data_IF_824133136041
#
_entry.id   IF_824133136041
#
_cell.length_a   1.000
_cell.length_b   1.000
_cell.length_c   1.000
_cell.angle_alpha   90.00
_cell.angle_beta   90.00
_cell.angle_gamma   90.00
#
_symmetry.space_group_name_H-M   'P 1'
#
loop_
_entity.id
_entity.type
_entity.pdbx_description
1 polymer ?
#
# COMPACT_ATOMS: atom_id res chain seq x y z
N UNK A 1 -10.21 -21.75 -11.19
CA UNK A 1 -11.67 -22.28 -11.99
C UNK A 1 -11.45 -21.96 -13.27
N UNK A 2 -12.04 -22.71 -13.94
CA UNK A 2 -11.97 -22.94 -15.25
C UNK A 2 -12.86 -22.09 -15.93
N UNK A 3 -13.48 -21.01 -15.57
CA UNK A 3 -14.37 -19.74 -16.00
C UNK A 3 -13.19 -18.67 -16.75
N UNK A 4 -12.12 -18.49 -15.51
CA UNK A 4 -10.75 -17.71 -15.79
C UNK A 4 -10.09 -18.10 -17.39
N UNK A 5 -10.37 -19.03 -17.60
CA UNK A 5 -9.56 -19.57 -18.67
C UNK A 5 -10.31 -19.27 -20.40
N UNK A 6 -11.60 -18.97 -20.38
CA UNK A 6 -11.44 -18.23 -21.46
C UNK A 6 -11.48 -16.85 -21.72
N UNK A 7 -11.17 -16.25 -20.93
CA UNK A 7 -10.72 -14.45 -21.00
C UNK A 7 -9.10 -14.07 -21.25
N UNK A 8 -9.56 -12.96 -22.02
CA UNK A 8 -8.54 -12.34 -22.60
C UNK A 8 -8.71 -11.05 -21.77
N UNK A 9 -7.82 -10.11 -21.44
CA UNK A 9 -8.01 -8.59 -20.90
C UNK A 9 -7.05 -8.17 -22.14
N UNK A 10 -7.42 -7.01 -23.10
CA UNK A 10 -6.69 -5.99 -23.47
C UNK A 10 -6.75 -5.15 -22.39
N UNK A 11 -6.76 -4.30 -21.66
CA UNK A 11 -6.93 -3.03 -21.15
C UNK A 11 -6.54 -3.24 -19.52
N UNK A 12 -4.92 -2.93 -19.30
CA UNK A 12 -4.64 -2.82 -17.82
C UNK A 12 -6.00 -1.77 -16.98
N UNK A 13 -6.12 -1.97 -15.65
CA UNK A 13 -6.77 -1.13 -15.20
C UNK A 13 -5.99 -0.52 -14.17
N UNK A 14 -5.82 0.72 -13.94
CA UNK A 14 -5.18 1.27 -12.65
C UNK A 14 -5.76 1.16 -11.94
N UNK A 15 -5.13 0.78 -10.58
CA UNK A 15 -5.72 1.40 -9.14
C UNK A 15 -4.96 2.13 -8.35
N UNK A 16 -5.40 3.10 -7.57
CA UNK A 16 -4.30 3.99 -6.95
C UNK A 16 -4.07 3.25 -5.71
N UNK A 17 -2.29 3.87 -5.69
CA UNK A 17 -1.90 3.41 -3.96
C UNK A 17 -2.11 4.04 -3.44
N UNK A 18 -1.72 4.13 -1.54
CA UNK A 18 -1.47 4.85 -0.89
C UNK A 18 -0.78 5.77 -0.86
N UNK A 19 0.33 5.92 -1.69
CA UNK A 19 0.70 7.19 -2.54
C UNK A 19 -0.22 8.09 -3.01
N UNK A 20 -0.79 7.53 -3.87
CA UNK A 20 -1.74 8.54 -4.44
C UNK A 20 -3.20 9.19 -3.47
N UNK A 21 -3.06 8.67 -2.22
CA UNK A 21 -3.85 8.84 -1.12
C UNK A 21 -3.08 10.40 -1.05
N UNK A 22 -1.76 10.00 -0.62
CA UNK A 22 -0.99 11.32 -0.10
C UNK A 22 -0.92 12.58 -0.67
N UNK A 23 -0.81 12.54 -1.83
CA UNK A 23 -0.55 13.14 -3.18
C UNK A 23 -1.91 13.93 -3.00
N UNK A 24 -2.95 13.37 -3.53
CA UNK A 24 -4.40 13.95 -3.15
C UNK A 24 -4.90 14.95 -2.01
N UNK A 25 -4.10 14.72 -1.19
CA UNK A 25 -4.62 15.10 0.37
C UNK A 25 -3.67 16.54 0.26
N UNK A 26 -2.27 16.45 -0.04
CA UNK A 26 -1.50 17.32 -0.54
C UNK A 26 -1.82 18.59 -1.80
N UNK A 27 -2.28 17.86 -2.62
CA UNK A 27 -3.19 18.28 -3.85
C UNK A 27 -4.07 19.37 -3.04
N UNK A 28 -4.81 18.69 -2.37
CA UNK A 28 -6.03 19.34 -1.80
C UNK A 28 -5.61 20.09 -0.30
N UNK A 29 -5.03 20.47 -0.43
CA UNK A 29 -3.96 21.25 1.39
C UNK A 29 -3.92 22.21 0.15
N UNK A 30 -3.19 22.39 -0.72
CA UNK A 30 -1.86 23.44 -1.43
C UNK A 30 -3.26 24.12 -1.80
N UNK A 31 -3.99 23.37 -2.78
CA UNK A 31 -5.06 24.17 -3.79
C UNK A 31 -6.15 25.08 -2.75
N UNK A 32 -6.33 24.74 -1.49
CA UNK A 32 -7.62 25.16 -0.81
C UNK A 32 -6.66 25.86 0.59
N UNK A 33 -5.63 25.97 0.35
CA UNK A 33 -5.08 26.63 1.44
C UNK A 33 -5.64 26.04 2.76
N UNK A 34 -5.19 25.21 3.15
CA UNK A 34 -5.62 24.12 4.44
C UNK A 34 -4.83 23.20 5.24
N UNK A 35 -4.50 23.14 6.41
CA UNK A 35 -3.88 21.67 6.47
C UNK A 35 -4.80 21.21 7.74
N UNK A 36 -5.96 21.76 8.28
CA UNK A 36 -6.98 20.75 9.26
C UNK A 36 -7.96 20.22 8.12
N UNK A 37 -7.25 18.83 7.60
CA UNK A 37 -8.21 18.15 6.53
C UNK A 37 -8.80 16.90 7.49
N UNK A 38 -9.86 16.37 7.20
CA UNK A 38 -10.23 14.81 7.72
C UNK A 38 -10.51 14.08 6.48
N UNK A 39 -10.05 12.58 6.57
CA UNK A 39 -10.27 11.58 5.99
C UNK A 39 -11.56 10.98 6.16
N UNK A 40 -12.82 10.26 5.21
CA UNK A 40 -13.54 9.39 5.19
C UNK A 40 -13.30 8.25 4.34
N UNK A 41 -13.60 6.86 5.14
CA UNK A 41 -13.97 5.75 4.01
C UNK A 41 -15.14 5.17 4.01
N UNK A 42 -15.40 4.80 2.83
CA UNK A 42 -16.91 3.92 2.37
C UNK A 42 -16.37 2.62 1.51
N UNK A 43 -17.28 1.25 1.64
CA UNK A 43 -16.59 0.42 1.54
C UNK A 43 -18.33 -0.50 0.70
N UNK A 44 -18.41 -1.27 -0.09
CA UNK A 44 -19.62 -1.52 -1.20
C UNK A 44 -20.39 -2.96 -0.26
N UNK A 45 -20.98 -3.18 0.04
CA UNK A 45 -21.43 -4.26 0.58
C UNK A 45 -21.51 -5.43 -0.23
N UNK A 46 -20.64 -6.69 -0.52
CA UNK A 46 -21.17 -7.37 -1.43
C UNK A 46 -20.88 -7.11 -3.06
N UNK A 47 -20.16 -5.93 -2.79
CA UNK A 47 -20.02 -5.37 -4.26
C UNK A 47 -19.80 -5.95 -5.63
N UNK A 48 -19.28 -7.22 -6.27
CA UNK A 48 -19.31 -7.84 -7.31
C UNK A 48 -21.25 -8.37 -7.54
N UNK A 49 -21.66 -8.53 -6.67
CA UNK A 49 -23.22 -9.16 -6.42
C UNK A 49 -24.29 -8.14 -6.76
N UNK A 50 -23.86 -6.93 -6.31
CA UNK A 50 -24.28 -5.57 -6.74
C UNK A 50 -24.49 -5.39 -8.46
N UNK A 51 -23.41 -6.07 -9.10
CA UNK A 51 -23.46 -6.20 -11.03
C UNK A 51 -24.34 -7.04 -11.76
N UNK A 52 -24.83 -6.57 -12.19
CA UNK A 52 -25.60 -7.92 -12.81
C UNK A 52 -24.78 -8.88 -13.86
N UNK A 53 -25.19 -9.93 -13.97
CA UNK A 53 -24.85 -10.78 -14.82
C UNK A 53 -25.32 -10.80 -16.71
N UNK A 54 -24.58 -10.82 -17.74
CA UNK A 54 -24.62 -10.48 -18.46
C UNK A 54 -25.66 -11.69 -19.22
N UNK A 55 -27.04 -11.73 -19.80
CA UNK A 55 -27.61 -12.53 -19.90
C UNK A 55 -27.06 -13.80 -20.69
N UNK A 56 -26.21 -13.39 -21.67
CA UNK A 56 -25.64 -14.56 -22.76
C UNK A 56 -24.32 -15.14 -21.69
N UNK A 57 -23.87 -14.48 -20.76
CA UNK A 57 -22.84 -15.05 -20.28
C UNK A 57 -22.84 -16.01 -19.16
N UNK A 58 -24.49 -15.91 -18.78
CA UNK A 58 -24.68 -16.83 -17.76
C UNK A 58 -24.29 -18.73 -17.81
N UNK A 59 -24.40 -18.77 -19.74
CA UNK A 59 -24.41 -20.28 -19.66
C UNK A 59 -22.61 -20.30 -19.25
N UNK A 60 -21.85 -19.70 -18.90
CA UNK A 60 -20.52 -19.90 -18.55
C UNK A 60 -20.09 -19.52 -16.68
N UNK A 61 -21.39 -19.34 -16.17
CA UNK A 61 -21.02 -18.86 -14.71
C UNK A 61 -21.72 -20.17 -13.95
N UNK A 62 -22.28 -21.46 -14.32
CA UNK A 62 -22.85 -22.77 -14.27
C UNK A 62 -22.16 -23.34 -13.01
N UNK A 63 -22.74 -24.00 -11.89
CA UNK A 63 -22.05 -24.31 -11.02
C UNK A 63 -23.01 -25.47 -10.72
N UNK A 64 -22.17 -26.73 -11.21
CA UNK A 64 -23.06 -28.37 -10.39
C UNK A 64 -23.12 -28.72 -9.01
N UNK A 65 -24.09 -28.24 -8.72
CA UNK A 65 -24.21 -28.99 -7.20
C UNK A 65 -24.88 -30.33 -7.24
N UNK A 66 -23.85 -31.80 -6.47
CA UNK A 66 -24.55 -32.80 -6.20
C UNK A 66 -25.56 -33.26 -4.87
N UNK A 67 -26.99 -32.95 -5.19
CA UNK A 67 -27.78 -33.28 -3.65
C UNK A 67 -26.98 -34.40 -2.92
N UNK A 68 -26.45 -34.53 -1.90
CA UNK A 68 -25.83 -35.33 -1.17
C UNK A 68 -27.43 -36.59 -0.49
N UNK A 69 -28.53 -36.39 -0.64
CA UNK A 69 -29.59 -37.22 0.01
C UNK A 69 -29.56 -37.69 -1.34
N UNK A 70 -30.08 -37.32 -2.55
CA UNK A 70 -30.41 -37.87 -3.72
C UNK A 70 -29.43 -38.66 -4.14
N UNK A 71 -28.81 -37.56 -4.63
CA UNK A 71 -27.41 -37.85 -5.48
C UNK A 71 -27.66 -37.23 -6.77
N UNK A 72 -28.79 -36.45 -6.52
CA UNK A 72 -29.34 -35.90 -8.09
C UNK A 72 -28.21 -34.70 -8.07
N UNK A 73 -27.73 -34.24 -9.82
CA UNK A 73 -27.11 -33.08 -10.17
C UNK A 73 -28.08 -31.78 -10.45
N UNK A 74 -27.36 -30.67 -9.55
CA UNK A 74 -28.19 -29.94 -9.96
C UNK A 74 -27.45 -28.44 -10.96
N UNK A 75 -27.92 -27.72 -11.84
CA UNK A 75 -27.17 -26.75 -12.16
C UNK A 75 -27.79 -25.53 -12.02
N UNK A 76 -27.22 -24.52 -11.44
CA UNK A 76 -27.41 -23.10 -10.83
C UNK A 76 -26.16 -22.19 -11.65
N UNK A 77 -27.22 -21.03 -11.90
CA UNK A 77 -26.08 -19.76 -13.19
C UNK A 77 -25.90 -18.48 -12.13
N UNK A 78 -25.17 -17.34 -12.38
CA UNK A 78 -25.09 -16.12 -11.89
C UNK A 78 -26.28 -15.43 -12.20
N UNK A 79 -26.98 -14.68 -11.15
CA UNK A 79 -27.33 -13.55 -11.46
C UNK A 79 -26.98 -12.20 -11.44
N UNK A 80 -25.99 -12.18 -10.86
CA UNK A 80 -24.53 -11.20 -10.64
C UNK A 80 -23.18 -11.90 -11.14
N UNK A 81 -22.88 -10.47 -10.75
CA UNK A 81 -21.05 -11.42 -11.13
C UNK A 81 -20.49 -12.56 -10.22
N UNK A 82 -20.37 -13.92 -10.88
CA UNK A 82 -19.62 -14.37 -10.24
C UNK A 82 -18.15 -14.07 -8.69
N UNK A 83 -17.94 -14.54 -7.86
CA UNK A 83 -16.79 -14.43 -7.16
C UNK A 83 -15.56 -15.94 -7.71
N UNK A 84 -14.47 -15.12 -7.60
CA UNK A 84 -13.45 -15.65 -8.35
C UNK A 84 -13.43 -15.50 -9.75
N UNK A 85 -14.28 -15.18 -10.44
CA UNK A 85 -13.83 -14.56 -11.63
C UNK A 85 -12.95 -13.66 -12.10
N UNK A 86 -11.74 -13.49 -12.76
CA UNK A 86 -11.24 -12.05 -12.90
C UNK A 86 -11.74 -11.26 -13.63
N UNK A 87 -12.71 -11.45 -14.53
CA UNK A 87 -13.42 -10.74 -15.39
C UNK A 87 -14.87 -9.98 -14.75
N UNK A 88 -15.03 -10.05 -13.35
CA UNK A 88 -15.94 -9.55 -12.45
C UNK A 88 -15.18 -8.29 -11.68
N UNK A 89 -13.96 -8.66 -11.37
CA UNK A 89 -12.95 -7.66 -10.15
C UNK A 89 -12.70 -7.14 -11.68
N UNK A 90 -12.46 -6.95 -12.82
CA UNK A 90 -11.65 -6.00 -14.08
C UNK A 90 -13.00 -4.75 -14.31
N UNK A 91 -14.51 -6.06 -14.54
CA UNK A 91 -15.65 -4.81 -14.59
C UNK A 91 -15.90 -4.14 -13.65
N UNK A 92 -16.28 -4.85 -12.29
CA UNK A 92 -16.34 -3.68 -10.75
C UNK A 92 -15.21 -2.75 -11.34
N UNK A 93 -14.25 -2.63 -11.86
CA UNK A 93 -13.11 -1.98 -11.26
C UNK A 93 -14.01 -0.45 -11.97
N UNK A 94 -14.39 -0.67 -13.81
CA UNK A 94 -15.02 0.32 -14.08
C UNK A 94 -15.93 0.78 -13.17
N UNK A 95 -17.30 0.36 -12.91
CA UNK A 95 -17.72 0.54 -11.86
C UNK A 95 -17.48 1.57 -10.83
N UNK A 96 -16.88 1.21 -9.73
CA UNK A 96 -16.05 1.54 -9.16
C UNK A 96 -15.37 3.25 -9.46
N UNK A 97 -14.64 3.03 -10.17
CA UNK A 97 -14.12 4.68 -11.03
C UNK A 97 -15.29 5.40 -11.38
N UNK A 98 -16.05 4.56 -11.56
CA UNK A 98 -17.11 5.14 -12.53
C UNK A 98 -17.88 6.46 -11.42
N UNK A 99 -18.31 5.47 -10.10
CA UNK A 99 -18.75 6.24 -9.10
C UNK A 99 -17.99 6.89 -8.31
N UNK A 100 -16.80 6.89 -8.43
CA UNK A 100 -15.91 7.99 -7.85
C UNK A 100 -15.69 8.88 -8.82
N UNK A 101 -15.96 8.63 -9.81
CA UNK A 101 -15.32 10.15 -11.00
C UNK A 101 -16.55 10.89 -11.13
N UNK A 102 -18.23 10.13 -10.45
CA UNK A 102 -19.26 10.90 -10.23
C UNK A 102 -19.55 12.32 -9.09
N UNK A 103 -18.80 11.25 -7.84
CA UNK A 103 -18.57 11.82 -6.72
C UNK A 103 -17.45 13.19 -6.47
N UNK A 104 -17.13 13.22 -7.75
CA UNK A 104 -15.32 14.29 -8.32
C UNK A 104 -16.36 15.60 -8.66
N UNK A 105 -17.36 14.86 -9.73
CA UNK A 105 -17.32 15.96 -10.62
C UNK A 105 -19.24 16.61 -10.03
N UNK A 106 -19.99 15.71 -9.35
CA UNK A 106 -21.49 16.57 -9.07
C UNK A 106 -20.91 16.53 -7.73
N UNK A 107 -20.02 16.11 -6.47
CA UNK A 107 -19.96 16.75 -5.14
C UNK A 107 -18.68 17.63 -4.88
N UNK A 108 -17.92 17.77 -5.67
CA UNK A 108 -16.82 18.22 -5.93
C UNK A 108 -15.90 18.14 -5.08
N UNK A 109 -16.00 16.56 -4.42
CA UNK A 109 -14.99 15.89 -3.19
C UNK A 109 -13.92 14.96 -4.16
N UNK A 110 -12.82 15.17 -3.37
CA UNK A 110 -11.49 14.60 -3.88
C UNK A 110 -11.10 12.94 -3.39
N UNK A 111 -12.12 12.48 -3.87
CA UNK A 111 -11.98 11.14 -3.78
C UNK A 111 -11.50 9.86 -4.48
N UNK A 112 -10.51 9.13 -4.03
CA UNK A 112 -10.12 7.90 -4.56
C UNK A 112 -10.83 6.59 -4.29
N UNK A 113 -10.27 5.58 -5.31
CA UNK A 113 -11.38 4.02 -4.71
C UNK A 113 -10.18 2.78 -4.96
N UNK A 114 -9.83 2.09 -4.40
CA UNK A 114 -9.19 0.71 -4.94
C UNK A 114 -10.32 -0.60 -4.77
N UNK A 115 -10.82 -0.57 -6.24
CA UNK A 115 -11.48 -2.09 -6.16
C UNK A 115 -13.07 -1.36 -5.25
N UNK A 116 -13.42 -1.86 -4.27
CA UNK A 116 -14.79 -1.68 -3.53
C UNK A 116 -14.78 -0.34 -2.30
N UNK A 117 -13.61 -0.25 -1.85
CA UNK A 117 -13.21 0.75 -1.14
C UNK A 117 -13.01 2.32 -1.43
N UNK A 118 -13.40 2.85 -0.98
CA UNK A 118 -13.72 4.50 -1.25
C UNK A 118 -12.79 5.31 -0.02
N UNK A 119 -11.82 6.36 -0.49
CA UNK A 119 -11.64 6.91 0.55
C UNK A 119 -11.52 8.72 -0.09
N UNK A 120 -11.95 9.54 1.11
CA UNK A 120 -11.96 10.89 0.72
C UNK A 120 -11.21 11.63 1.88
N UNK A 121 -10.74 12.68 1.19
CA UNK A 121 -10.27 13.85 2.33
C UNK A 121 -11.37 15.38 2.00
N UNK A 122 -11.23 16.05 2.68
CA UNK A 122 -11.70 16.59 2.77
C UNK A 122 -11.53 18.08 4.20
N UNK A 123 -12.03 19.20 4.24
CA UNK A 123 -11.55 19.74 5.03
C UNK A 123 -12.43 19.70 6.53
N UNK A 124 -11.90 20.03 8.14
CA UNK A 124 -12.49 19.77 8.60
C UNK A 124 -13.59 19.93 9.06
N UNK A 125 -14.27 21.17 8.54
CA UNK A 125 -15.62 21.89 8.63
C UNK A 125 -16.35 21.33 7.47
N UNK A 126 -16.12 21.01 6.17
CA UNK A 126 -16.90 20.48 5.59
C UNK A 126 -16.55 18.75 4.94
N UNK A 127 -15.97 18.07 6.17
CA UNK A 127 -15.92 16.57 5.77
C UNK A 127 -16.98 15.65 6.36
N UNK A 128 -18.04 16.22 7.38
CA UNK A 128 -18.96 15.64 7.83
C UNK A 128 -20.29 15.72 6.64
N UNK A 129 -20.32 16.90 5.58
CA UNK A 129 -21.43 17.34 4.51
C UNK A 129 -21.01 16.25 3.38
N UNK A 130 -19.64 16.74 3.06
CA UNK A 130 -18.93 15.73 2.04
C UNK A 130 -19.40 14.04 2.35
N UNK A 131 -19.17 13.49 3.43
CA UNK A 131 -19.46 12.20 3.69
C UNK A 131 -20.80 11.56 3.45
N UNK A 132 -21.70 12.61 3.96
CA UNK A 132 -23.15 12.34 3.97
C UNK A 132 -23.63 12.73 2.79
N UNK A 133 -22.99 13.38 1.61
CA UNK A 133 -22.91 13.58 0.39
C UNK A 133 -22.84 12.59 -1.01
N UNK A 134 -21.69 11.60 -0.32
CA UNK A 134 -21.14 10.59 -0.62
C UNK A 134 -22.39 9.34 -0.30
N UNK A 135 -22.95 9.48 1.29
CA UNK A 135 -23.61 8.24 0.99
C UNK A 135 -24.99 8.45 0.46
N UNK A 136 -25.34 9.41 0.63
CA UNK A 136 -26.69 9.64 0.21
C UNK A 136 -26.69 9.31 -1.79
N UNK A 137 -26.00 9.83 -2.47
CA UNK A 137 -24.99 9.54 -3.93
C UNK A 137 -25.26 8.12 -4.18
N UNK A 138 -24.57 7.46 -2.83
CA UNK A 138 -24.93 5.63 -3.54
C UNK A 138 -26.38 5.35 -3.44
N UNK A 139 -27.02 5.72 -2.32
CA UNK A 139 -28.26 5.36 -1.98
C UNK A 139 -29.03 5.94 -3.05
N UNK A 140 -29.04 7.11 -3.52
CA UNK A 140 -29.66 7.58 -5.02
C UNK A 140 -29.47 6.52 -6.11
N UNK A 141 -28.20 5.82 -6.34
CA UNK A 141 -27.58 5.36 -7.59
C UNK A 141 -28.09 3.90 -7.12
N UNK A 142 -29.00 3.54 -6.23
CA UNK A 142 -28.97 2.18 -5.97
C UNK A 142 -27.95 1.35 -5.39
N UNK A 143 -27.02 1.63 -4.95
CA UNK A 143 -25.71 1.07 -4.21
C UNK A 143 -26.08 0.93 -3.07
N UNK A 144 -25.38 0.03 -2.61
CA UNK A 144 -25.75 -0.75 -0.95
C UNK A 144 -23.99 -0.40 -0.22
N UNK A 145 -23.67 0.50 0.62
CA UNK A 145 -22.49 1.05 1.55
C UNK A 145 -22.66 -0.08 2.26
N UNK A 146 -21.01 -0.52 2.91
CA UNK A 146 -21.07 -1.57 3.76
C UNK A 146 -21.46 -0.43 5.21
N UNK A 147 -22.20 -1.16 6.01
CA UNK A 147 -22.51 0.35 6.89
C UNK A 147 -21.28 -0.20 8.16
N UNK A 148 -20.87 -1.41 8.52
CA UNK A 148 -19.89 -1.39 9.74
C UNK A 148 -18.38 -1.61 9.15
N UNK A 149 -17.93 -1.52 7.71
CA UNK A 149 -17.06 -0.54 7.77
C UNK A 149 -16.57 0.66 6.90
N UNK A 150 -17.67 1.56 6.91
CA UNK A 150 -17.69 2.78 7.13
C UNK A 150 -16.86 3.49 8.11
N UNK A 151 -16.46 4.28 7.57
CA UNK A 151 -15.48 5.19 8.31
C UNK A 151 -15.78 6.78 8.25
N UNK A 152 -16.37 7.69 9.20
CA UNK A 152 -16.82 8.81 8.97
C UNK A 152 -15.92 9.56 8.95
N UNK A 153 -15.89 11.13 9.20
CA UNK A 153 -14.70 11.99 8.99
C UNK A 153 -14.02 11.45 10.49
N UNK A 154 -12.07 11.31 9.95
CA UNK A 154 -11.84 11.67 11.52
C UNK A 154 -10.18 11.84 10.85
N UNK A 155 -9.36 12.01 11.51
CA UNK A 155 -8.04 12.25 11.29
C UNK A 155 -6.48 11.43 10.98
N UNK A 156 -7.33 9.98 11.50
CA UNK A 156 -6.40 8.42 11.00
C UNK A 156 -7.63 7.62 10.19
N UNK A 157 -6.96 6.98 9.27
CA UNK A 157 -7.88 6.44 8.50
C UNK A 157 -6.65 4.97 8.04
N UNK A 158 -7.20 3.60 7.72
CA UNK A 158 -6.79 2.46 6.94
C UNK A 158 -6.95 2.64 5.47
N UNK A 159 -5.80 2.34 4.71
CA UNK A 159 -5.71 2.57 3.34
C UNK A 159 -4.44 1.88 2.89
N UNK A 160 -5.36 0.52 2.17
CA UNK A 160 -4.74 -0.67 1.45
C UNK A 160 -3.83 -1.22 2.52
N UNK A 161 -4.05 -1.44 3.86
CA UNK A 161 -3.23 -1.73 4.86
C UNK A 161 -2.29 -1.05 5.59
N UNK A 162 -1.86 0.03 5.55
CA UNK A 162 -0.93 1.42 5.82
C UNK A 162 -2.51 1.93 6.77
N UNK A 163 -1.68 2.64 7.93
CA UNK A 163 -2.89 3.87 8.21
C UNK A 163 -1.94 5.17 7.45
N UNK A 164 -2.93 6.15 7.48
CA UNK A 164 -2.58 6.98 7.23
C UNK A 164 -3.36 8.43 8.17
N UNK A 165 -1.83 9.11 9.40
CA UNK A 165 -2.79 9.84 9.82
C UNK A 165 -2.20 11.94 9.87
N UNK A 166 -3.19 12.36 10.09
CA UNK A 166 -3.20 13.95 10.04
C UNK A 166 -2.26 14.37 11.16
N UNK A 167 -0.90 14.91 11.26
CA UNK A 167 -0.17 14.88 12.50
C UNK A 167 0.28 16.46 12.40
N UNK A 168 -0.28 17.30 13.22
CA UNK A 168 0.09 18.88 12.71
C UNK A 168 0.37 19.37 11.51
N UNK A 169 1.42 19.37 10.85
CA UNK A 169 1.69 19.80 9.45
C UNK A 169 1.73 18.44 8.30
N UNK A 170 1.89 17.45 9.31
CA UNK A 170 2.10 16.04 8.14
C UNK A 170 1.40 15.46 7.89
N UNK A 171 1.18 14.38 7.08
CA UNK A 171 0.55 13.46 6.68
C UNK A 171 1.42 12.24 7.47
N UNK A 172 1.53 11.59 8.69
CA UNK A 172 2.18 9.98 8.83
C UNK A 172 1.60 8.98 7.71
N UNK A 173 2.26 8.26 7.62
CA UNK A 173 2.29 6.75 6.88
C UNK A 173 2.40 5.43 7.74
N UNK A 174 1.66 5.07 8.24
CA UNK A 174 2.28 3.92 9.21
C UNK A 174 1.86 2.22 8.94
N UNK A 175 2.87 1.32 9.55
CA UNK A 175 2.31 0.28 9.19
C UNK A 175 0.88 0.09 10.90
N UNK A 176 0.02 -0.70 10.41
CA UNK A 176 -0.88 -0.95 11.49
C UNK A 176 -0.49 -1.83 13.20
N UNK A 177 -0.55 -1.39 14.08
CA UNK A 177 0.42 -2.20 15.19
C UNK A 177 0.32 -3.64 15.74
N UNK A 178 -0.76 -4.30 15.11
CA UNK A 178 -1.32 -5.69 14.62
C UNK A 178 -0.63 -6.61 13.77
N UNK A 179 -0.20 -5.39 12.35
CA UNK A 179 0.53 -5.89 11.02
C UNK A 179 2.06 -5.33 12.23
N UNK A 180 2.44 -4.26 12.23
CA UNK A 180 3.75 -4.54 12.44
C UNK A 180 4.52 -5.25 13.75
N UNK A 181 3.42 -6.09 14.90
CA UNK A 181 3.34 -7.19 16.23
C UNK A 181 3.73 -8.54 15.19
N UNK A 182 2.82 -8.42 14.44
CA UNK A 182 2.77 -9.78 13.64
C UNK A 182 3.82 -10.12 12.90
N UNK A 183 4.49 -9.13 12.23
CA UNK A 183 5.91 -8.90 11.18
C UNK A 183 6.91 -9.46 12.11
N UNK A 184 7.08 -8.90 13.45
CA UNK A 184 8.56 -8.91 14.29
C UNK A 184 8.68 -9.74 14.81
N UNK A 185 7.48 -10.68 15.44
CA UNK A 185 7.03 -12.02 15.57
C UNK A 185 7.67 -13.35 14.63
N UNK A 186 7.46 -12.71 13.71
CA UNK A 186 7.96 -13.68 12.07
C UNK A 186 9.08 -13.99 12.08
N UNK A 187 9.99 -12.59 11.90
CA UNK A 187 11.10 -12.06 12.25
C UNK A 187 11.93 -12.69 13.60
N UNK A 188 11.39 -12.56 14.48
CA UNK A 188 11.97 -13.15 15.68
C UNK A 188 12.07 -14.86 15.91
N UNK A 189 10.97 -15.68 15.18
CA UNK A 189 11.02 -16.66 15.20
C UNK A 189 11.73 -17.89 14.11
N UNK A 190 12.67 -16.58 13.03
CA UNK A 190 13.38 -17.18 11.81
C UNK A 190 14.56 -16.45 12.61
N UNK A 191 14.89 -16.07 13.54
CA UNK A 191 16.26 -15.52 14.08
C UNK A 191 16.42 -16.79 15.23
N UNK A 192 15.43 -16.95 15.85
CA UNK A 192 15.76 -17.99 17.00
C UNK A 192 16.23 -19.37 16.12
N UNK A 193 15.01 -19.47 15.38
CA UNK A 193 15.69 -21.15 14.65
C UNK A 193 16.85 -20.87 14.08
N UNK A 194 17.34 -20.23 13.39
CA UNK A 194 18.63 -19.53 13.01
C UNK A 194 17.86 -20.45 11.35
N UNK A 195 16.88 -19.87 11.15
CA UNK A 195 16.43 -20.59 9.57
C UNK A 195 15.13 -19.98 9.26
N UNK A 196 15.72 -19.82 7.82
CA UNK A 196 14.36 -18.91 6.93
C UNK A 196 14.15 -19.57 5.49
N UNK A 197 13.18 -20.75 5.89
CA UNK A 197 12.92 -21.90 4.60
C UNK A 197 12.15 -20.93 3.49
N UNK A 198 12.30 -21.52 2.34
CA UNK A 198 11.92 -20.77 1.11
C UNK A 198 10.37 -20.94 1.02
N UNK A 199 9.40 -21.74 1.85
CA UNK A 199 7.91 -21.49 1.38
C UNK A 199 8.10 -20.14 2.39
N UNK A 200 8.83 -19.99 3.63
CA UNK A 200 8.23 -18.81 4.46
C UNK A 200 9.55 -17.56 3.98
N UNK A 201 10.25 -17.41 3.38
CA UNK A 201 10.92 -16.80 3.24
C UNK A 201 10.73 -15.25 1.82
N UNK A 202 9.90 -15.63 0.80
CA UNK A 202 9.62 -15.03 -0.34
C UNK A 202 7.86 -14.27 0.74
N UNK A 203 7.28 -14.72 1.37
CA UNK A 203 6.10 -14.21 2.07
C UNK A 203 7.04 -13.06 3.41
N UNK A 204 7.94 -13.79 3.75
CA UNK A 204 8.48 -12.64 4.76
C UNK A 204 9.11 -11.58 4.17
N UNK A 205 9.82 -11.48 3.24
CA UNK A 205 10.56 -10.32 2.63
C UNK A 205 9.36 -9.55 1.62
N UNK A 206 8.17 -10.08 1.82
CA UNK A 206 7.05 -9.58 0.63
C UNK A 206 6.38 -8.87 1.66
N UNK A 207 6.54 -8.93 3.16
CA UNK A 207 5.62 -8.36 4.09
C UNK A 207 6.72 -7.04 4.56
N UNK A 208 7.58 -7.21 4.38
CA UNK A 208 8.97 -6.80 4.97
C UNK A 208 9.00 -5.46 3.50
N UNK A 209 9.20 -5.71 2.64
CA UNK A 209 8.68 -4.89 1.52
C UNK A 209 7.61 -3.93 1.40
N UNK A 210 6.95 -4.40 1.84
CA UNK A 210 5.79 -3.57 2.10
C UNK A 210 5.38 -2.65 3.35
N UNK A 211 5.85 -3.45 4.52
CA UNK A 211 5.93 -2.43 5.67
C UNK A 211 7.27 -1.34 5.67
N UNK A 212 8.08 -1.74 4.76
CA UNK A 212 9.54 -0.77 4.58
C UNK A 212 8.82 0.47 3.68
N UNK A 213 8.27 0.35 3.03
CA UNK A 213 7.29 1.55 2.15
C UNK A 213 6.48 2.91 3.46
N UNK A 214 6.41 2.29 4.44
CA UNK A 214 5.88 3.05 5.55
C UNK A 214 7.14 3.43 6.23
N UNK A 215 8.16 3.76 5.89
CA UNK A 215 9.28 4.22 6.71
C UNK A 215 10.17 5.42 6.14
N UNK A 216 10.25 5.96 6.92
CA UNK A 216 10.79 7.46 6.38
C UNK A 216 12.48 7.36 5.59
N UNK A 217 13.13 6.42 6.07
CA UNK A 217 13.93 6.32 5.89
C UNK A 217 14.26 5.21 4.66
N UNK A 218 14.97 5.34 3.51
CA UNK A 218 15.75 4.46 2.52
C UNK A 218 16.80 3.38 3.07
N UNK A 219 17.13 3.56 4.53
CA UNK A 219 17.86 2.47 4.74
C UNK A 219 17.09 0.98 5.20
N UNK A 220 15.80 1.08 4.97
CA UNK A 220 15.64 -0.63 4.74
C UNK A 220 15.54 -0.87 3.58
N UNK A 221 16.11 -0.34 2.44
CA UNK A 221 16.80 -0.96 1.11
C UNK A 221 17.45 -1.78 1.08
N UNK A 222 19.21 -1.56 1.88
CA UNK A 222 20.15 -2.52 1.66
C UNK A 222 19.73 -3.51 2.54
N UNK A 223 18.70 -3.79 3.94
CA UNK A 223 18.69 -4.90 4.37
C UNK A 223 18.22 -5.74 3.80
N UNK A 224 16.29 -5.35 2.58
CA UNK A 224 15.87 -5.45 2.01
C UNK A 224 16.57 -6.78 0.64
N UNK A 225 17.77 -5.87 0.55
CA UNK A 225 18.45 -6.60 -0.92
C UNK A 225 19.36 -7.45 -0.17
N UNK A 226 19.79 -7.49 0.75
CA UNK A 226 20.63 -8.53 1.63
C UNK A 226 19.94 -9.77 1.55
N UNK A 227 18.63 -9.19 1.75
CA UNK A 227 17.69 -10.93 2.19
C UNK A 227 17.50 -11.31 0.43
N UNK A 228 16.96 -10.91 -0.32
CA UNK A 228 16.90 -10.96 -1.31
C UNK A 228 18.12 -11.77 -2.19
N UNK A 229 19.17 -11.17 -1.72
CA UNK A 229 20.44 -11.64 -2.48
C UNK A 229 20.69 -13.10 -1.49
N UNK A 230 20.14 -13.53 -0.17
CA UNK A 230 20.11 -14.58 0.32
C UNK A 230 19.25 -15.51 -0.27
N UNK A 231 18.51 -15.26 -0.69
CA UNK A 231 17.16 -16.12 -1.09
C UNK A 231 17.95 -16.32 -2.59
N UNK A 232 18.02 -15.83 -3.42
CA UNK A 232 19.12 -15.50 -4.60
C UNK A 232 20.03 -16.48 -5.07
N UNK A 233 20.65 -16.85 -3.88
CA UNK A 233 22.06 -17.59 -3.44
C UNK A 233 21.57 -19.19 -3.00
N UNK A 234 20.56 -19.53 -2.93
CA UNK A 234 19.93 -20.67 -2.86
C UNK A 234 20.73 -22.07 -3.57
N UNK A 235 21.24 -21.75 -4.39
CA UNK A 235 22.19 -22.91 -5.14
C UNK A 235 23.26 -23.74 -4.16
N UNK A 236 22.93 -24.71 -4.02
CA UNK A 236 23.78 -25.88 -3.70
C UNK A 236 24.36 -26.09 -2.32
N UNK A 237 24.09 -25.51 -1.49
CA UNK A 237 25.26 -25.15 -0.03
C UNK A 237 24.65 -24.99 1.44
N UNK A 238 24.06 -25.50 1.73
CA UNK A 238 23.34 -25.49 3.14
C UNK A 238 22.21 -24.64 3.59
N UNK A 239 21.14 -26.04 3.39
CA UNK A 239 19.70 -25.59 4.03
C UNK A 239 19.60 -24.55 4.72
N UNK A 240 18.59 -23.71 4.43
CA UNK A 240 17.65 -22.82 5.43
C UNK A 240 18.78 -22.09 6.51
N UNK A 241 19.83 -22.13 6.98
CA UNK A 241 20.39 -21.54 7.67
C UNK A 241 20.75 -19.73 7.38
N UNK A 242 21.07 -18.88 8.60
CA UNK A 242 20.71 -17.57 7.78
C UNK A 242 21.98 -17.24 7.91
N UNK A 243 22.87 -16.57 7.09
CA UNK A 243 23.72 -16.04 6.81
C UNK A 243 23.76 -14.86 8.06
N UNK A 244 24.97 -14.13 8.01
CA UNK A 244 25.61 -13.17 9.43
C UNK A 244 24.47 -11.80 8.86
N UNK A 245 24.57 -11.55 7.35
CA UNK A 245 24.42 -10.24 6.93
C UNK A 245 22.31 -10.53 6.93
N UNK A 246 21.80 -11.76 6.78
CA UNK A 246 20.68 -11.88 6.41
C UNK A 246 20.28 -11.59 7.67
N UNK A 247 20.85 -12.27 9.21
CA UNK A 247 20.42 -11.97 10.70
C UNK A 247 20.54 -10.46 10.86
N UNK A 248 21.27 -10.06 10.30
CA UNK A 248 21.66 -8.32 10.53
C UNK A 248 20.41 -7.36 9.98
N UNK A 249 20.37 -8.09 8.92
CA UNK A 249 19.25 -7.40 7.96
C UNK A 249 17.99 -7.06 8.55
N UNK A 250 17.26 -8.82 9.17
CA UNK A 250 16.38 -8.64 9.98
C UNK A 250 15.94 -7.87 11.39
N UNK A 251 17.22 -8.12 11.93
CA UNK A 251 17.29 -7.32 12.94
C UNK A 251 17.09 -5.93 13.19
N UNK A 252 17.69 -5.20 11.98
CA UNK A 252 17.91 -3.56 11.76
C UNK A 252 16.25 -3.45 11.11
N UNK A 253 15.24 -4.00 10.32
CA UNK A 253 14.24 -4.16 9.83
C UNK A 253 13.31 -4.30 11.09
N UNK A 254 13.50 -5.20 12.00
CA UNK A 254 12.54 -5.20 13.20
C UNK A 254 12.84 -4.14 14.23
N UNK A 255 14.09 -3.82 14.21
CA UNK A 255 14.16 -2.33 14.89
C UNK A 255 13.30 -0.83 14.80
N UNK A 256 13.58 -1.09 12.98
CA UNK A 256 13.04 -0.16 11.94
C UNK A 256 11.54 -0.03 11.90
N UNK A 257 10.73 -1.43 11.64
CA UNK A 257 9.19 -1.06 11.95
C UNK A 257 8.74 -0.92 13.57
N UNK A 258 9.72 -1.13 14.59
CA UNK A 258 8.45 -1.54 16.02
C UNK A 258 8.75 0.21 16.24
N UNK A 259 9.83 1.10 16.01
CA UNK A 259 9.85 2.18 16.07
C UNK A 259 8.63 3.44 15.62
N UNK A 260 8.00 3.62 16.20
CA UNK A 260 7.09 5.06 15.49
C UNK A 260 7.44 5.96 14.94
N UNK A 261 8.60 6.27 15.45
CA UNK A 261 9.47 7.63 14.85
C UNK A 261 9.94 7.25 13.51
N UNK A 262 9.95 6.40 13.34
CA UNK A 262 10.47 5.66 12.30
C UNK A 262 9.31 5.71 10.80
N UNK A 263 8.46 6.03 11.37
CA UNK A 263 6.86 6.17 10.60
C UNK A 263 7.18 7.23 9.67
N UNK A 264 6.65 7.17 7.93
CA UNK A 264 6.86 7.68 7.21
C UNK A 264 6.50 9.60 7.37
N UNK A 265 6.54 10.61 7.37
CA UNK A 265 5.94 11.67 7.78
C UNK A 265 6.24 12.38 6.28
N UNK A 266 5.03 13.09 5.67
CA UNK A 266 5.02 13.84 4.52
C UNK A 266 4.74 14.97 4.67
N UNK A 267 5.03 15.93 4.50
CA UNK A 267 4.33 17.77 4.49
C UNK A 267 3.28 17.97 3.73
N UNK A 268 2.07 18.37 4.36
CA UNK A 268 1.50 18.62 3.93
C UNK A 268 1.50 20.47 3.07
N UNK A 269 1.87 20.51 1.86
CA UNK A 269 2.13 21.36 1.36
C UNK A 269 1.38 23.24 1.41
N UNK A 270 0.75 24.27 1.74
CA UNK A 270 -0.09 25.28 1.45
C UNK A 270 0.58 26.23 -0.15
N UNK A 271 -0.47 27.02 -0.37
CA UNK A 271 -0.33 27.94 -1.63
C UNK A 271 1.10 28.77 -2.03
N UNK A 272 0.91 28.85 -0.67
CA UNK A 272 2.08 29.97 -0.19
C UNK A 272 3.80 29.40 -0.39
N UNK A 273 3.64 28.03 0.10
CA UNK A 273 4.64 26.81 0.21
C UNK A 273 4.82 26.54 -1.38
N UNK A 274 4.11 27.03 -2.48
CA UNK A 274 4.82 26.30 -3.72
C UNK A 274 5.60 27.87 -4.10
N UNK A 275 6.04 28.49 -3.12
CA UNK A 275 7.26 29.76 -3.67
C UNK A 275 8.73 28.77 -2.93
N UNK A 276 8.43 27.95 -2.36
CA UNK A 276 9.50 27.60 -1.77
C UNK A 276 11.01 27.22 -2.99
N UNK A 277 12.22 27.28 -2.04
CA UNK A 277 13.36 27.17 -3.32
C UNK A 277 13.23 26.15 -4.01
N UNK A 278 13.18 26.29 -5.49
CA UNK A 278 13.50 25.22 -6.59
C UNK A 278 14.77 24.85 -6.28
N UNK A 279 15.37 23.73 -5.56
CA UNK A 279 16.20 23.05 -4.90
C UNK A 279 16.02 21.71 -6.04
N UNK A 280 17.00 21.02 -6.16
CA UNK A 280 17.54 20.23 -6.82
C UNK A 280 18.66 19.67 -5.69
N UNK A 281 18.83 18.31 -5.09
CA UNK A 281 19.70 17.68 -4.60
C UNK A 281 20.00 16.69 -4.88
N UNK A 282 21.45 16.25 -5.53
CA UNK A 282 22.30 15.03 -6.52
C UNK A 282 22.91 14.31 -5.02
N UNK A 283 23.05 12.81 -5.04
CA UNK A 283 23.17 12.27 -3.41
C UNK A 283 24.32 11.47 -4.33
N UNK A 284 24.87 10.65 -4.09
CA UNK A 284 25.91 9.46 -4.73
C UNK A 284 26.79 9.01 -3.39
N UNK A 285 26.49 7.33 -3.31
CA UNK A 285 27.55 6.68 -2.16
C UNK A 285 28.74 5.65 -3.07
N UNK A 286 29.56 5.52 -1.92
CA UNK A 286 30.93 4.70 -2.30
C UNK A 286 30.50 3.49 -1.76
N UNK A 287 30.92 2.74 -2.09
CA UNK A 287 31.31 0.66 -1.42
C UNK A 287 32.66 0.88 -0.17
N UNK A 288 32.72 2.10 -0.11
CA UNK A 288 33.41 2.21 1.53
C UNK A 288 32.71 3.23 2.67
N UNK A 289 31.25 3.29 2.67
CA UNK A 289 30.51 4.02 3.25
C UNK A 289 30.36 5.48 3.42
N UNK A 290 31.05 6.09 2.28
CA UNK A 290 30.84 7.82 1.95
C UNK A 290 29.36 7.52 1.34
N UNK A 291 28.86 8.62 1.50
CA UNK A 291 27.65 9.75 0.91
C UNK A 291 28.05 10.84 0.68
N UNK A 292 28.21 11.49 -0.45
CA UNK A 292 28.04 12.87 -1.16
C UNK A 292 26.90 13.32 -1.37
N UNK A 293 26.46 14.25 -1.69
CA UNK A 293 25.31 14.91 -1.79
C UNK A 293 25.87 16.48 -2.17
N UNK A 294 24.97 16.99 -3.06
CA UNK A 294 25.25 18.45 -4.11
C UNK A 294 23.62 18.87 -4.03
N UNK A 295 23.12 19.88 -3.40
CA UNK A 295 22.47 20.90 -3.33
C UNK A 295 22.54 22.14 -3.96
N UNK A 296 21.58 22.25 -4.81
CA UNK A 296 21.49 23.41 -6.09
C UNK A 296 20.59 24.14 -6.48
N UNK A 297 20.34 25.42 -5.43
CA UNK A 297 18.86 25.50 -5.45
C UNK A 297 18.92 27.21 -5.96
N UNK A 298 17.86 28.03 -6.48
CA UNK A 298 17.66 28.80 -7.43
C UNK A 298 17.95 29.86 -6.36
N UNK A 299 18.17 30.17 -4.92
CA UNK A 299 18.75 30.84 -3.81
C UNK A 299 19.90 31.24 -3.84
N UNK A 300 20.93 30.02 -4.22
CA UNK A 300 22.38 29.98 -3.91
C UNK A 300 23.33 30.20 -5.02
N UNK A 301 23.94 31.23 -4.99
CA UNK A 301 24.86 31.65 -5.78
C UNK A 301 26.01 30.92 -6.24
N UNK A 302 26.24 29.67 -5.70
CA UNK A 302 26.93 28.00 -5.96
C UNK A 302 26.09 26.64 -5.18
N UNK A 303 25.95 25.86 -5.89
CA UNK A 303 25.54 24.61 -5.21
C UNK A 303 26.35 23.93 -3.97
N UNK A 304 25.78 23.99 -2.98
CA UNK A 304 26.44 23.84 -1.64
C UNK A 304 26.93 21.97 -1.50
N UNK A 305 27.96 21.72 -0.84
CA UNK A 305 28.65 20.17 -1.12
C UNK A 305 27.95 19.65 0.20
N UNK A 306 28.04 18.47 0.44
CA UNK A 306 28.34 17.85 1.66
C UNK A 306 28.55 16.64 1.71
N UNK A 307 29.07 15.96 2.79
CA UNK A 307 29.62 14.31 2.97
C UNK A 307 29.14 13.65 4.09
N UNK A 308 29.18 12.47 4.19
CA UNK A 308 28.99 12.21 5.32
C UNK A 308 29.48 10.62 4.79
N UNK A 309 29.87 10.31 6.50
CA UNK A 309 30.79 8.66 6.70
C UNK A 309 29.61 7.72 7.69
N UNK A 310 28.94 6.85 6.83
CA UNK A 310 27.72 5.97 7.49
C UNK A 310 28.46 5.28 8.59
N UNK A 311 28.01 5.19 9.72
CA UNK A 311 28.45 4.96 10.65
C UNK A 311 29.34 3.11 10.87
N UNK A 312 30.22 2.58 12.09
CA UNK A 312 30.71 1.21 11.20
C UNK A 312 29.44 0.57 11.61
N UNK A 313 28.24 0.10 12.68
CA UNK A 313 27.29 -0.42 12.85
C UNK A 313 26.68 -0.78 11.59
N UNK A 314 26.58 0.46 10.71
CA UNK A 314 25.56 0.34 9.16
C UNK A 314 26.37 0.17 8.58
N UNK A 315 27.77 0.17 8.24
CA UNK A 315 28.61 -0.60 7.56
C UNK A 315 28.64 -1.47 7.57
N UNK A 316 28.65 -2.56 8.33
CA UNK A 316 28.63 -3.84 8.97
C UNK A 316 27.52 -4.66 8.39
N UNK A 317 26.37 -4.24 8.28
CA UNK A 317 25.04 -4.55 7.90
C UNK A 317 25.08 -4.31 6.49
N UNK A 318 26.00 -3.75 5.50
CA UNK A 318 25.86 -3.46 4.33
C UNK A 318 26.63 -4.12 3.36
N UNK A 319 28.40 -3.84 3.93
CA UNK A 319 29.08 -4.12 3.03
C UNK A 319 30.28 -5.25 3.92
N UNK A 320 29.97 -5.51 5.29
CA UNK A 320 30.82 -6.14 5.86
C UNK A 320 30.54 -7.82 5.99
N UNK A 321 30.03 -8.60 5.30
CA UNK A 321 29.78 -9.74 5.02
C UNK A 321 29.39 -10.97 3.99
N UNK A 322 31.05 -11.09 3.84
CA UNK A 322 30.93 -12.69 2.83
C UNK A 322 31.96 -13.20 4.13
N UNK A 323 30.68 -14.13 4.75
CA UNK A 323 31.91 -15.22 5.11
C UNK A 323 31.83 -16.44 4.53
N UNK A 324 33.45 -15.84 4.28
CA UNK A 324 33.96 -17.61 3.36
C UNK A 324 34.00 -18.58 3.90
N UNK A 325 32.80 -19.23 3.67
CA UNK A 325 32.15 -20.60 3.95
C UNK A 325 33.61 -21.36 2.81
N UNK A 326 34.59 -21.71 3.25
CA UNK A 326 35.23 -22.99 3.03
C UNK A 326 33.88 -23.89 3.29
#
# INVERSE_FOLDING_TARGET
>A
SNVNRTMAFHNKVSLPSPEAALAIARLYCSTLSTKDIKWWKSDHAAAYRQVPCSVDSRKYTVILLKDPDTGSVFGFYHLAQPFGASSSVINYCRVSQALAHIGRVVLAIPVINYLDDYFGVERSDTADSAYRAWIWLHKVLGWRLNDGKGLAPTRKIPVLGLDIAVIGDYLELSVPKDKSERIISSIEEVLDKDSLPTSQAHKLIGKLTFASGALDSTASRPFLRALHNFVGHWSWRAHDRLWREAKNALSNLSKSISSIDNARKVPLVLSSDSVGPNAVMYTDACSGGGIGAVLDAQDFHKPVYFSSTVNEEQIQGVLGGRDDIN
#
